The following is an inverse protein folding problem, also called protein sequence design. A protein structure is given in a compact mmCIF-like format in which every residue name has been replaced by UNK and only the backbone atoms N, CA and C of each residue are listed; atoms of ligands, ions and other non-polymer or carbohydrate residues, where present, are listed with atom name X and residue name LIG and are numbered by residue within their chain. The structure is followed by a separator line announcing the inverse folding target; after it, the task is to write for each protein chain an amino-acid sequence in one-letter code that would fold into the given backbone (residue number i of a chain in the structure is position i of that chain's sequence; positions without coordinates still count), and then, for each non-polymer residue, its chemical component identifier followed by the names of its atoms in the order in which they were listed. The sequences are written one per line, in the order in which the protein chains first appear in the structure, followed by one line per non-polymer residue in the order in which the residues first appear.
data_IF_211061314475
#
_entry.id   IF_211061314475
#
_cell.length_a   1.000
_cell.length_b   1.000
_cell.length_c   1.000
_cell.angle_alpha   90.00
_cell.angle_beta   90.00
_cell.angle_gamma   90.00
#
_symmetry.space_group_name_H-M   'P 1'
#
loop_
_entity.id
_entity.type
_entity.pdbx_description
1 polymer ?
#
# COMPACT_ATOMS: atom_id res chain seq x y z
N UNK A 1 -5.08 -15.14 11.63
CA UNK A 1 -5.19 -14.23 12.62
C UNK A 1 -4.81 -13.03 12.68
N UNK A 2 -5.31 -11.79 12.74
CA UNK A 2 -4.23 -10.39 12.97
C UNK A 2 -3.74 -10.31 14.36
N UNK A 3 -2.53 -10.71 13.79
CA UNK A 3 -1.40 -10.75 15.07
C UNK A 3 -1.50 -8.94 14.77
N UNK A 4 -1.80 -8.03 16.25
CA UNK A 4 -1.36 -7.19 16.69
C UNK A 4 0.36 -7.14 16.73
N UNK A 5 0.85 -5.42 16.11
CA UNK A 5 2.36 -5.67 16.34
C UNK A 5 2.38 -4.18 17.15
N UNK A 6 3.61 -4.23 18.30
CA UNK A 6 3.82 -2.90 18.10
C UNK A 6 4.60 -1.54 17.00
N UNK A 7 4.48 -2.07 15.70
CA UNK A 7 4.41 -1.13 14.77
C UNK A 7 3.26 -0.76 14.00
N UNK A 8 2.50 -1.38 14.05
CA UNK A 8 0.70 -1.21 13.53
C UNK A 8 0.64 0.29 13.48
N UNK A 9 0.32 0.91 14.53
CA UNK A 9 0.37 2.36 14.88
C UNK A 9 1.24 2.88 13.88
N UNK A 10 2.03 3.04 13.96
CA UNK A 10 3.47 3.91 13.28
C UNK A 10 3.04 3.66 11.56
N UNK A 11 2.73 2.53 11.53
CA UNK A 11 2.59 2.04 9.87
C UNK A 11 1.36 2.78 9.19
N UNK A 12 0.11 2.91 10.24
CA UNK A 12 -1.09 3.48 10.21
C UNK A 12 -0.83 5.21 9.81
N UNK A 13 -0.02 5.51 10.66
CA UNK A 13 0.57 7.07 10.57
C UNK A 13 1.26 7.09 9.23
N UNK A 14 2.08 6.42 8.99
CA UNK A 14 2.62 6.29 7.62
C UNK A 14 1.33 6.37 6.56
N UNK A 15 0.72 5.26 6.59
CA UNK A 15 -0.34 5.10 5.49
C UNK A 15 -1.01 6.47 5.22
N UNK A 16 -1.48 6.80 6.57
CA UNK A 16 -2.25 8.74 6.00
C UNK A 16 -1.57 9.36 5.41
N UNK A 17 0.38 9.85 5.55
CA UNK A 17 0.60 10.65 5.87
C UNK A 17 1.27 10.05 3.78
N UNK A 18 1.06 9.22 3.13
CA UNK A 18 1.02 8.52 2.48
C UNK A 18 0.14 9.05 1.42
N UNK A 19 -1.25 8.85 1.59
CA UNK A 19 -2.55 9.02 1.08
C UNK A 19 -2.53 10.88 0.75
N UNK A 20 -1.85 11.37 1.64
CA UNK A 20 -1.67 12.75 1.80
C UNK A 20 -0.72 13.44 0.10
N UNK A 21 -0.13 12.43 0.05
CA UNK A 21 1.12 12.33 -1.23
C UNK A 21 0.34 12.54 -2.01
N UNK A 22 -0.58 12.18 -2.64
CA UNK A 22 -1.56 12.07 -4.19
C UNK A 22 -1.97 13.55 -4.14
N UNK A 23 -2.03 13.29 -5.45
CA UNK A 23 -3.19 14.82 -6.02
C UNK A 23 -3.25 14.17 -7.37
N UNK A 24 -4.77 14.73 -7.73
CA UNK A 24 -5.09 13.86 -8.52
C UNK A 24 -5.60 15.41 -9.92
N UNK A 25 -5.71 14.90 -11.24
CA UNK A 25 -6.04 15.96 -12.01
C UNK A 25 -7.09 15.28 -13.04
N UNK A 26 -7.52 15.94 -13.71
CA UNK A 26 -8.54 15.60 -15.17
C UNK A 26 -9.74 16.10 -15.04
N UNK A 27 -10.52 16.01 -16.07
CA UNK A 27 -11.56 16.74 -16.23
C UNK A 27 -12.79 17.22 -15.04
N UNK A 28 -13.86 17.89 -14.68
CA UNK A 28 -14.42 18.18 -13.95
C UNK A 28 -15.14 16.62 -13.44
N UNK A 29 -15.57 15.33 -14.40
CA UNK A 29 -15.96 13.99 -13.41
C UNK A 29 -15.19 13.53 -12.98
N UNK A 30 -13.67 13.71 -13.75
CA UNK A 30 -12.77 12.88 -12.89
C UNK A 30 -12.64 13.36 -11.50
N UNK A 31 -12.34 14.47 -11.31
CA UNK A 31 -12.20 15.58 -10.47
C UNK A 31 -13.01 14.89 -9.49
N UNK A 32 -14.40 14.65 -9.60
CA UNK A 32 -15.23 14.51 -8.53
C UNK A 32 -15.24 12.67 -8.28
N UNK A 33 -14.91 11.99 -9.12
CA UNK A 33 -14.35 10.33 -8.68
C UNK A 33 -13.11 10.43 -7.85
N UNK A 34 -12.67 11.10 -8.14
CA UNK A 34 -10.86 11.26 -7.52
C UNK A 34 -11.07 12.11 -6.25
N UNK A 35 -12.11 12.86 -5.66
CA UNK A 35 -12.20 13.16 -4.84
C UNK A 35 -13.46 12.65 -3.61
N UNK A 36 -14.21 11.62 -4.69
CA UNK A 36 -14.69 10.40 -3.69
C UNK A 36 -13.59 9.56 -2.98
N UNK A 37 -12.81 9.20 -4.03
CA UNK A 37 -11.62 8.26 -3.71
C UNK A 37 -10.69 8.71 -2.31
N UNK A 38 -10.71 9.54 -2.56
CA UNK A 38 -9.76 10.70 -1.54
C UNK A 38 -10.84 10.54 -0.50
N UNK A 39 -12.10 10.31 0.07
CA UNK A 39 -12.82 11.12 1.23
C UNK A 39 -12.88 9.27 1.46
N UNK A 40 -13.30 8.66 0.60
CA UNK A 40 -13.58 7.41 0.75
C UNK A 40 -11.58 6.59 1.84
N UNK A 41 -10.92 6.91 0.99
CA UNK A 41 -9.19 6.32 2.04
C UNK A 41 -9.06 7.13 3.24
N UNK A 42 -9.65 8.27 3.57
CA UNK A 42 -9.83 9.03 4.66
C UNK A 42 -11.05 8.33 5.87
N UNK A 43 -11.96 7.74 5.44
CA UNK A 43 -12.79 7.22 6.15
C UNK A 43 -12.12 5.84 6.50
N UNK A 44 -11.78 4.78 5.40
CA UNK A 44 -11.17 3.47 5.75
C UNK A 44 -9.98 4.03 6.68
N UNK A 45 -9.20 4.72 6.95
CA UNK A 45 -8.23 5.12 8.13
C UNK A 45 -8.84 5.03 9.43
N UNK A 46 -10.04 5.43 9.27
CA UNK A 46 -10.69 5.91 10.46
C UNK A 46 -11.22 4.47 10.96
N UNK A 47 -11.73 3.45 10.09
CA UNK A 47 -12.85 2.52 9.98
C UNK A 47 -11.83 1.28 10.22
N UNK A 48 -10.71 1.20 10.28
CA UNK A 48 -9.63 -0.04 9.83
C UNK A 48 -9.10 -0.03 11.23
N UNK A 49 -9.04 -1.23 11.85
CA UNK A 49 -8.11 -1.58 12.80
C UNK A 49 -6.40 -1.16 12.55
N UNK A 50 -5.64 -0.80 13.06
CA UNK A 50 -4.45 -0.21 13.08
C UNK A 50 -3.34 -1.48 12.14
N UNK A 51 -3.66 -2.88 12.96
CA UNK A 51 -3.06 -4.11 11.96
C UNK A 51 -3.32 -4.27 10.52
N UNK A 52 -4.83 -3.58 10.01
CA UNK A 52 -5.41 -3.93 9.01
C UNK A 52 -4.62 -2.78 7.82
N UNK A 53 -5.06 -1.62 8.42
CA UNK A 53 -4.08 0.00 8.32
C UNK A 53 -2.70 -0.38 8.01
N UNK A 54 -1.91 -1.05 8.52
CA UNK A 54 -0.12 -1.32 8.53
C UNK A 54 -0.43 -2.43 7.11
N UNK A 55 -1.03 -3.29 7.01
CA UNK A 55 -1.08 -4.33 6.18
C UNK A 55 -1.71 -3.28 4.87
N UNK A 56 -2.70 -2.99 4.58
CA UNK A 56 -2.51 -1.81 3.42
C UNK A 56 -1.88 -0.94 3.49
N UNK A 57 -1.16 -0.16 3.92
CA UNK A 57 0.62 0.57 3.94
C UNK A 57 1.21 -0.24 3.22
N UNK A 58 1.67 -1.41 3.87
CA UNK A 58 2.51 -2.13 3.60
C UNK A 58 2.34 -2.38 1.97
N UNK A 59 1.12 -3.03 1.37
CA UNK A 59 0.75 -3.02 0.05
C UNK A 59 0.83 -2.25 -0.88
N UNK A 60 0.14 -0.74 -0.68
CA UNK A 60 0.36 0.18 -1.00
C UNK A 60 1.78 0.85 -1.27
N UNK A 61 2.56 0.89 -0.21
CA UNK A 61 3.64 1.32 -0.45
C UNK A 61 4.88 0.49 -1.27
N UNK A 62 4.31 -0.65 -1.92
CA UNK A 62 4.99 -2.08 -2.45
C UNK A 62 5.11 -1.72 -3.96
N UNK A 63 5.93 -2.49 -4.95
CA UNK A 63 5.44 -2.27 -6.33
C UNK A 63 4.35 -3.23 -6.74
N UNK A 64 3.90 -4.03 -6.22
CA UNK A 64 2.59 -4.85 -6.95
C UNK A 64 1.53 -3.89 -6.31
N UNK A 65 1.36 -3.10 -5.28
CA UNK A 65 -0.08 -2.52 -4.77
C UNK A 65 -0.02 -0.88 -5.57
N UNK A 66 1.40 -0.41 -6.02
CA UNK A 66 1.45 0.96 -6.85
C UNK A 66 0.62 1.06 -7.71
N UNK A 67 -0.36 0.34 -9.04
CA UNK A 67 -1.96 0.53 -9.29
C UNK A 67 -2.41 0.53 -8.25
N UNK A 68 -2.90 -0.24 -7.60
CA UNK A 68 -3.71 0.05 -6.20
C UNK A 68 -4.17 1.34 -5.89
N UNK A 69 -2.86 1.82 -5.38
CA UNK A 69 -2.63 2.84 -4.68
C UNK A 69 -2.66 4.35 -5.48
N UNK A 70 -2.29 4.27 -6.77
CA UNK A 70 -2.34 5.41 -7.35
C UNK A 70 -3.49 6.04 -8.15
N UNK A 71 -3.95 4.54 -8.57
CA UNK A 71 -5.27 4.73 -9.53
C UNK A 71 -4.67 5.91 -10.87
N UNK A 72 -6.07 6.13 -11.46
CA UNK A 72 -5.82 6.75 -12.47
C UNK A 72 -5.81 8.52 -12.34
N UNK A 73 -4.94 9.05 -13.48
CA UNK A 73 -4.41 10.26 -13.24
C UNK A 73 -4.19 11.01 -11.75
N UNK A 74 -3.15 9.80 -11.32
CA UNK A 74 -2.20 10.40 -10.33
C UNK A 74 -0.99 11.34 -10.83
N UNK A 75 -1.05 12.86 -10.55
CA UNK A 75 -0.53 13.71 -10.81
C UNK A 75 1.17 13.37 -10.86
N UNK A 76 1.87 12.95 -9.79
CA UNK A 76 2.68 13.03 -9.04
C UNK A 76 3.63 11.99 -9.79
N UNK A 77 3.00 10.85 -9.71
CA UNK A 77 3.07 9.92 -10.54
C UNK A 77 3.48 10.04 -12.06
N UNK A 78 2.23 10.93 -12.50
CA UNK A 78 2.22 10.90 -13.98
C UNK A 78 3.48 12.04 -14.42
N UNK A 79 3.90 12.80 -13.83
CA UNK A 79 5.06 13.57 -14.27
C UNK A 79 6.16 12.96 -13.85
N UNK A 80 6.70 11.96 -12.58
CA UNK A 80 7.54 11.78 -12.31
C UNK A 80 8.03 10.40 -13.58
N UNK A 81 6.93 9.76 -13.85
CA UNK A 81 7.36 8.85 -14.98
C UNK A 81 6.82 9.68 -16.49
N UNK A 82 7.12 10.49 -16.58
CA UNK A 82 7.30 11.65 -17.98
C UNK A 82 5.79 10.89 -19.25
N UNK A 83 4.82 10.30 -18.11
CA UNK A 83 3.24 10.10 -18.89
C UNK A 83 2.81 11.04 -19.12
N UNK A 84 3.48 12.46 -18.57
CA UNK A 84 2.56 14.14 -19.26
C UNK A 84 3.43 14.92 -18.29
N UNK A 85 3.47 16.52 -19.19
CA UNK A 85 4.32 17.16 -18.58
C UNK A 85 3.08 18.29 -17.86
N UNK A 86 3.57 18.82 -17.11
CA UNK A 86 2.62 19.68 -16.55
C UNK A 86 2.40 21.43 -17.19
N UNK A 87 2.96 21.42 -18.62
CA UNK A 87 2.72 22.46 -19.22
C UNK A 87 1.14 21.97 -20.13
N UNK A 88 1.64 20.84 -20.42
CA UNK A 88 0.62 19.96 -21.02
C UNK A 88 -1.11 19.52 -20.88
N UNK A 89 -0.81 19.91 -19.31
CA UNK A 89 -2.12 19.83 -18.30
C UNK A 89 -2.87 21.20 -18.64
N UNK A 90 -4.38 21.65 -19.10
CA UNK A 90 -4.94 22.45 -18.47
C UNK A 90 -5.28 22.68 -17.51
N UNK A 91 -4.92 24.15 -17.20
CA UNK A 91 -5.29 24.98 -15.47
C UNK A 91 -6.20 24.39 -14.79
N UNK A 92 -7.47 24.14 -15.76
CA UNK A 92 -9.09 23.82 -15.57
C UNK A 92 -9.12 21.86 -14.96
N UNK A 93 -8.08 21.26 -15.38
CA UNK A 93 -8.25 20.04 -14.68
C UNK A 93 -7.09 19.67 -13.58
N UNK A 94 -6.10 20.74 -13.02
CA UNK A 94 -5.64 21.02 -11.90
C UNK A 94 -6.60 21.23 -10.83
N UNK A 95 -6.82 20.85 -9.71
CA UNK A 95 -7.33 21.23 -8.15
C UNK A 95 -7.24 22.03 -7.83
N UNK A 96 -8.11 22.99 -7.19
CA UNK A 96 -8.39 24.51 -7.13
C UNK A 96 -7.54 24.69 -6.42
N UNK A 97 -6.54 23.77 -5.23
CA UNK A 97 -5.26 24.41 -4.39
C UNK A 97 -3.94 24.44 -5.49
N UNK A 98 -3.52 23.76 -6.81
CA UNK A 98 -2.68 24.06 -7.67
C UNK A 98 -3.05 25.23 -8.23
N UNK A 99 -3.99 25.60 -8.54
CA UNK A 99 -4.38 26.16 -9.42
C UNK A 99 -3.97 27.92 -8.53
N UNK A 100 -4.20 27.75 -7.17
CA UNK A 100 -4.24 29.32 -7.14
C UNK A 100 -2.44 29.18 -6.28
N UNK A 101 -1.50 28.55 -6.96
CA UNK A 101 -0.53 28.38 -6.59
C UNK A 101 0.46 29.17 -7.92
N UNK A 102 1.31 30.13 -7.88
CA UNK A 102 1.94 30.75 -9.13
C UNK A 102 3.10 29.40 -9.71
N UNK A 103 3.26 29.42 -11.02
CA UNK A 103 3.78 28.36 -11.26
C UNK A 103 5.26 27.55 -10.93
N UNK A 104 6.04 28.26 -10.52
CA UNK A 104 6.88 27.93 -9.40
C UNK A 104 6.94 27.36 -8.75
N UNK A 105 5.81 28.04 -7.55
CA UNK A 105 5.50 27.34 -6.52
C UNK A 105 4.66 25.69 -6.34
N UNK A 106 4.01 26.32 -7.41
CA UNK A 106 2.67 25.01 -7.72
C UNK A 106 3.76 23.30 -8.68
N UNK A 107 4.87 23.81 -9.38
CA UNK A 107 6.31 23.08 -9.80
C UNK A 107 7.05 22.16 -8.28
N UNK A 108 7.18 23.32 -7.44
CA UNK A 108 7.98 22.79 -5.98
C UNK A 108 7.10 22.10 -5.41
N UNK A 109 5.49 22.56 -5.07
CA UNK A 109 5.00 21.74 -4.26
C UNK A 109 4.38 20.37 -4.50
N UNK A 110 4.46 20.00 -6.20
CA UNK A 110 4.52 18.81 -6.95
C UNK A 110 5.77 17.78 -6.25
N UNK A 111 7.04 18.63 -6.84
CA UNK A 111 7.86 17.98 -6.29
C UNK A 111 8.10 17.29 -5.05
N UNK A 112 8.10 18.44 -4.20
CA UNK A 112 8.42 18.11 -2.60
C UNK A 112 7.07 17.16 -1.82
N UNK A 113 6.01 16.80 -2.52
CA UNK A 113 4.80 16.08 -2.94
C UNK A 113 5.85 14.18 -3.43
N UNK A 114 6.45 14.63 -4.59
CA UNK A 114 7.02 13.11 -4.72
C UNK A 114 7.93 12.93 -3.51
N UNK A 115 9.31 13.47 -3.42
CA UNK A 115 10.10 12.91 -2.40
C UNK A 115 9.86 12.66 -0.94
N UNK A 116 8.53 13.31 -0.78
CA UNK A 116 7.69 12.97 0.31
C UNK A 116 7.25 11.60 0.27
N UNK A 117 7.01 11.32 -0.68
CA UNK A 117 6.50 9.94 -0.62
C UNK A 117 7.35 8.83 -1.17
N UNK A 118 8.20 8.94 -1.50
CA UNK A 118 9.38 8.08 -1.43
C UNK A 118 10.06 7.96 -0.51
N UNK A 119 10.18 9.04 -0.11
CA UNK A 119 10.36 8.95 1.93
C UNK A 119 9.90 8.07 2.57
N UNK A 120 8.57 8.40 2.93
CA UNK A 120 6.91 7.51 3.45
C UNK A 120 7.38 6.10 2.87
N UNK A 121 7.66 5.61 1.55
CA UNK A 121 7.30 4.21 1.37
C UNK A 121 8.67 3.72 1.50
N UNK A 122 9.60 4.00 1.56
CA UNK A 122 10.90 3.89 2.14
C UNK A 122 10.80 3.29 3.70
N UNK A 123 10.54 4.24 5.12
CA UNK A 123 10.08 4.30 6.07
C UNK A 123 9.14 2.87 6.42
N UNK A 124 7.68 2.87 5.33
CA UNK A 124 7.13 1.65 5.78
C UNK A 124 7.24 0.73 5.29
N UNK A 125 8.30 0.57 3.80
CA UNK A 125 9.54 -0.76 4.00
C UNK A 125 10.29 -1.04 4.59
N UNK A 126 11.09 -0.52 5.54
CA UNK A 126 11.70 -1.12 6.56
C UNK A 126 10.96 -1.19 8.15
N UNK A 127 9.46 -0.44 8.37
CA UNK A 127 8.80 -0.89 9.33
C UNK A 127 8.04 -2.15 9.40
N UNK A 128 7.92 -2.21 7.79
CA UNK A 128 7.14 -3.43 7.61
C UNK A 128 7.70 -4.84 7.56
N UNK A 129 9.14 -4.69 7.44
CA UNK A 129 10.22 -5.91 6.93
C UNK A 129 10.13 -6.56 9.12
N UNK A 130 10.73 -4.75 10.06
CA UNK A 130 10.69 -5.16 11.42
C UNK A 130 9.48 -5.98 11.61
N UNK A 131 7.72 -5.57 11.73
CA UNK A 131 6.79 -5.98 11.67
C UNK A 131 6.67 -7.57 11.64
N UNK A 132 7.07 -7.97 10.29
CA UNK A 132 7.04 -9.82 9.87
C UNK A 132 7.85 -10.58 10.34
N UNK A 133 9.53 -9.72 11.14
CA UNK A 133 9.99 -10.76 11.85
C UNK A 133 9.67 -10.83 13.15
N UNK A 134 8.89 -9.71 14.05
CA UNK A 134 8.20 -9.88 15.13
C UNK A 134 7.26 -10.95 14.82
N UNK A 135 6.19 -10.75 13.84
CA UNK A 135 5.73 -11.85 13.50
C UNK A 135 5.92 -13.30 13.37
N UNK A 136 6.95 -13.05 12.99
CA UNK A 136 7.18 -14.64 12.75
C UNK A 136 8.05 -15.42 14.31
N UNK A 137 8.81 -14.37 14.94
CA UNK A 137 9.20 -14.98 16.19
C UNK A 137 8.19 -15.19 17.37
N UNK A 138 6.86 -14.72 17.00
CA UNK A 138 5.48 -14.62 18.28
C UNK A 138 5.12 -16.30 17.37
N UNK A 139 5.26 -16.60 16.40
CA UNK A 139 4.92 -17.89 15.43
C UNK A 139 5.48 -19.15 15.64
N UNK A 140 6.70 -18.76 16.49
CA UNK A 140 7.67 -20.06 16.75
C UNK A 140 7.13 -21.45 17.27
N UNK A 141 7.62 -22.35 16.64
CA UNK A 141 6.67 -23.56 16.39
C UNK A 141 5.79 -23.95 17.55
N UNK A 142 5.92 -23.75 18.28
CA UNK A 142 4.33 -24.39 19.40
C UNK A 142 3.29 -24.28 19.07
N UNK A 143 3.01 -23.93 17.73
CA UNK A 143 1.47 -23.75 17.32
C UNK A 143 1.01 -24.46 15.71
N UNK A 144 2.17 -24.58 14.91
CA UNK A 144 2.25 -24.88 13.71
C UNK A 144 1.46 -26.47 13.67
N UNK A 145 1.98 -27.49 13.96
CA UNK A 145 0.87 -28.66 13.69
C UNK A 145 -0.47 -28.88 14.01
N UNK A 146 -1.13 -27.53 14.76
CA UNK A 146 -2.25 -27.49 14.69
C UNK A 146 -2.65 -26.37 13.71
N UNK A 147 -2.24 -25.68 12.57
CA UNK A 147 -2.30 -24.70 11.87
C UNK A 147 -3.50 -25.08 10.94
N UNK A 148 -4.16 -24.55 9.46
CA UNK A 148 -4.90 -24.89 9.05
C UNK A 148 -4.10 -25.30 8.30
N UNK A 149 -3.25 -24.00 7.61
CA UNK A 149 -2.07 -24.35 6.66
C UNK A 149 -1.62 -26.17 6.54
N UNK A 150 -0.99 -26.27 8.17
CA UNK A 150 0.01 -27.37 8.19
C UNK A 150 -1.64 -28.51 7.77
N UNK A 151 -2.89 -28.49 8.67
CA UNK A 151 -3.60 -29.26 8.46
C UNK A 151 -4.11 -29.63 6.63
N UNK A 152 -4.16 -28.64 6.07
CA UNK A 152 -4.68 -28.84 4.73
C UNK A 152 -3.18 -29.16 3.78
N UNK A 153 -1.44 -28.97 3.85
CA UNK A 153 -0.22 -29.46 3.62
C UNK A 153 -0.55 -31.23 4.02
N UNK A 154 -0.49 -31.38 5.55
CA UNK A 154 -0.39 -32.92 5.69
C UNK A 154 -1.66 -33.61 4.79
N UNK A 155 -3.19 -33.29 5.11
CA UNK A 155 -3.39 -33.88 4.21
C UNK A 155 -3.93 -34.29 2.58
N UNK A 156 -3.14 -32.91 2.22
CA UNK A 156 -2.74 -33.02 0.74
C UNK A 156 -1.55 -33.94 0.13
N UNK A 157 -0.51 -34.20 1.03
CA UNK A 157 0.52 -34.95 1.23
C UNK A 157 0.30 -36.44 1.32
N UNK A 158 -0.74 -36.22 2.18
CA UNK A 158 -1.25 -37.83 2.23
C UNK A 158 -2.43 -38.64 1.64
N UNK A 159 -2.92 -37.74 0.89
CA UNK A 159 -3.70 -37.99 -0.58
C UNK A 159 -2.96 -37.94 -1.87
N UNK A 160 -1.39 -37.46 -1.85
CA UNK A 160 -0.69 -37.91 -2.60
C UNK A 160 0.02 -38.63 -2.74
N UNK A 161 0.37 -39.39 -1.32
CA UNK A 161 0.75 -40.80 -1.20
C UNK A 161 0.06 -41.43 -1.49
N UNK A 162 -1.16 -41.64 -1.75
CA UNK A 162 -2.04 -42.73 -2.27
C UNK A 162 -2.34 -42.66 -3.58
N UNK A 163 -1.82 -41.76 -4.39
CA UNK A 163 -1.59 -41.25 -6.14
C UNK A 163 -0.37 -42.17 -6.09
N UNK A 164 0.66 -42.06 -5.36
CA UNK A 164 2.07 -41.92 -5.36
C UNK A 164 2.93 -40.74 -5.97
N UNK A 165 2.43 -39.72 -5.26
CA UNK A 165 3.39 -38.75 -5.26
C UNK A 165 3.82 -38.58 -4.07
N UNK A 166 5.45 -38.04 -3.62
CA UNK A 166 5.75 -37.68 -2.64
C UNK A 166 6.67 -36.85 -2.71
N UNK A 167 5.97 -35.74 -1.76
CA UNK A 167 6.68 -34.43 -1.17
C UNK A 167 7.80 -34.17 -0.53
N UNK A 168 8.49 -33.44 -0.08
CA UNK A 168 9.93 -34.18 0.54
C UNK A 168 9.97 -33.34 1.40
N UNK A 169 9.03 -31.83 1.54
CA UNK A 169 8.97 -30.72 2.27
C UNK A 169 8.15 -31.61 3.89
N UNK A 170 8.64 -31.00 4.87
CA UNK A 170 7.92 -31.39 6.18
C UNK A 170 6.92 -30.02 6.24
N UNK A 171 6.91 -29.07 5.51
CA UNK A 171 6.11 -27.92 5.92
C UNK A 171 5.72 -27.28 4.41
N UNK A 172 4.55 -26.33 4.03
CA UNK A 172 4.65 -25.65 3.00
C UNK A 172 5.40 -24.70 3.05
N UNK A 173 6.28 -24.45 2.02
CA UNK A 173 7.33 -22.82 2.16
C UNK A 173 6.02 -21.67 1.59
N UNK A 174 6.69 -20.48 2.55
CA UNK A 174 5.66 -19.18 2.24
C UNK A 174 6.65 -18.60 1.54
#
# INVERSE_FOLDING_TARGET
VAVSTPFDKKLGELAASLEDTRIFYGDARQREIHAEKLDAGKKLEKELSEAALARRSTFNASVSGKANFLGDNELVDALSSGRVELDDIAEEELPASLRAMAPDLKRDFIKQKGVRRDEIKQEIKKLSESRQRYIEAQIAPGTAKESLDEKIYSAIKDQAKAKGLVYESDSAEY
#
